data_IF_456552066131
#
_entry.id   IF_456552066131
#
_cell.length_a   1.000
_cell.length_b   1.000
_cell.length_c   1.000
_cell.angle_alpha   90.00
_cell.angle_beta   90.00
_cell.angle_gamma   90.00
#
_symmetry.space_group_name_H-M   'P 1'
#
loop_
_entity.id
_entity.type
_entity.pdbx_description
1 polymer ?
#
# COMPACT_ATOMS: atom_id res chain seq x y z
N UNK A 1 -6.30 20.10 9.84
CA UNK A 1 -6.12 18.98 10.72
C UNK A 1 -4.38 19.12 10.49
N UNK A 2 -3.89 19.29 9.22
CA UNK A 2 -2.34 19.60 9.65
C UNK A 2 -1.53 20.96 10.19
N UNK A 3 -1.66 21.96 9.52
CA UNK A 3 -1.33 23.47 10.02
C UNK A 3 -1.96 23.74 11.37
N UNK A 4 -3.19 22.89 11.85
CA UNK A 4 -4.02 22.77 13.37
C UNK A 4 -3.67 22.30 14.30
N UNK A 5 -2.10 21.47 14.46
CA UNK A 5 -1.54 21.05 15.35
C UNK A 5 -2.26 19.51 15.18
N UNK A 6 -3.31 18.82 15.09
CA UNK A 6 -4.19 17.92 14.93
C UNK A 6 -2.99 16.27 15.03
N UNK A 7 -1.89 16.13 14.60
CA UNK A 7 -0.77 15.31 14.39
C UNK A 7 0.16 16.17 15.64
N UNK A 8 0.83 16.80 16.05
CA UNK A 8 2.01 17.49 16.84
C UNK A 8 0.68 17.38 18.38
N UNK A 9 1.94 16.61 19.50
CA UNK A 9 1.50 17.30 20.78
C UNK A 9 2.64 17.93 21.25
N UNK A 10 3.04 18.79 20.32
CA UNK A 10 3.90 20.04 20.64
C UNK A 10 3.02 21.41 20.00
N UNK A 11 2.35 22.08 20.95
CA UNK A 11 2.05 23.61 20.59
C UNK A 11 2.74 24.37 19.90
N UNK A 12 3.62 24.82 20.33
CA UNK A 12 4.74 25.40 19.22
C UNK A 12 5.73 25.04 18.29
N UNK A 13 4.78 23.54 18.14
CA UNK A 13 5.36 23.27 16.29
C UNK A 13 3.86 22.10 15.59
N UNK A 14 2.60 23.62 15.69
CA UNK A 14 1.76 22.24 14.98
C UNK A 14 1.87 21.50 13.59
N UNK A 15 2.82 22.27 13.06
CA UNK A 15 3.25 21.07 11.51
C UNK A 15 4.06 20.05 11.81
N UNK A 16 4.15 19.55 13.10
CA UNK A 16 4.95 17.89 13.24
C UNK A 16 3.87 17.27 13.08
N UNK A 17 4.26 16.08 12.85
CA UNK A 17 3.79 14.83 13.29
C UNK A 17 4.64 13.82 14.58
N UNK A 18 3.97 13.65 15.07
CA UNK A 18 4.33 12.93 16.62
C UNK A 18 3.73 11.26 16.94
N UNK A 19 4.32 10.51 17.28
CA UNK A 19 3.84 9.09 17.99
C UNK A 19 2.92 9.39 18.69
N UNK A 20 3.00 10.42 20.17
CA UNK A 20 1.57 10.71 21.24
C UNK A 20 1.05 11.23 20.50
N UNK A 21 0.62 12.06 20.06
CA UNK A 21 -0.37 12.76 19.18
C UNK A 21 -0.99 11.93 17.77
N UNK A 22 -0.75 10.94 17.41
CA UNK A 22 -1.15 9.64 16.25
C UNK A 22 -2.16 8.90 16.85
N UNK A 23 -0.75 8.49 18.75
CA UNK A 23 -1.77 7.68 19.21
C UNK A 23 -3.15 8.15 19.84
N UNK A 24 -3.14 9.36 19.83
CA UNK A 24 -4.78 9.96 20.85
C UNK A 24 -6.14 10.07 19.59
N UNK A 25 -5.66 10.48 18.13
CA UNK A 25 -6.55 10.24 17.28
C UNK A 25 -7.44 9.21 17.43
N UNK A 26 -8.50 9.80 17.31
CA UNK A 26 -10.13 9.05 17.20
C UNK A 26 -10.89 9.37 15.64
N UNK A 27 -11.71 8.50 15.84
CA UNK A 27 -12.90 8.92 14.66
C UNK A 27 -13.45 10.20 14.72
N UNK A 28 -14.17 11.05 15.69
CA UNK A 28 -14.33 12.11 15.76
C UNK A 28 -13.69 13.59 15.73
N UNK A 29 -12.08 13.27 15.77
CA UNK A 29 -11.05 14.19 15.45
C UNK A 29 -11.08 14.06 13.51
N UNK A 30 -10.92 12.92 13.15
CA UNK A 30 -11.08 12.56 11.96
C UNK A 30 -12.30 13.26 10.90
N UNK A 31 -13.53 12.66 11.62
CA UNK A 31 -14.59 13.57 11.32
C UNK A 31 -14.58 14.99 10.84
N UNK A 32 -14.56 15.66 11.77
CA UNK A 32 -14.21 17.19 12.32
C UNK A 32 -13.38 17.90 11.51
N UNK A 33 -11.95 17.45 11.26
CA UNK A 33 -11.61 17.26 10.29
C UNK A 33 -11.67 17.32 9.00
N UNK A 34 -12.23 16.08 8.37
CA UNK A 34 -12.27 15.62 7.08
C UNK A 34 -14.05 15.91 7.05
N UNK A 35 -14.47 16.99 7.75
CA UNK A 35 -15.87 17.33 7.37
C UNK A 35 -16.46 16.16 7.03
N UNK A 36 -17.19 14.74 7.65
CA UNK A 36 -17.77 14.15 7.61
C UNK A 36 -18.98 14.20 8.39
N UNK A 37 -19.87 14.19 7.19
CA UNK A 37 -21.20 14.63 7.58
C UNK A 37 -22.05 13.53 6.43
N UNK A 38 -23.48 13.50 6.82
CA UNK A 38 -24.13 12.76 5.59
C UNK A 38 -24.34 12.87 4.19
N UNK A 39 -23.74 14.55 3.73
CA UNK A 39 -23.84 14.44 2.07
C UNK A 39 -22.25 14.66 1.73
N UNK A 40 -21.32 13.93 2.91
CA UNK A 40 -20.10 13.89 2.61
C UNK A 40 -19.52 12.58 3.44
N UNK A 41 -19.88 11.67 3.28
CA UNK A 41 -19.87 10.58 3.95
C UNK A 41 -18.04 9.69 3.83
N UNK A 42 -17.29 9.42 5.17
CA UNK A 42 -16.32 9.04 4.70
C UNK A 42 -16.24 7.20 5.21
N UNK A 43 -16.04 6.31 4.59
CA UNK A 43 -16.38 4.87 4.91
C UNK A 43 -15.16 4.20 5.29
N UNK A 44 -14.92 3.55 6.66
CA UNK A 44 -13.55 3.38 7.58
C UNK A 44 -13.02 4.14 8.31
N UNK A 45 -14.31 5.11 9.13
CA UNK A 45 -13.66 5.55 9.68
C UNK A 45 -12.92 5.67 10.76
N UNK A 46 -13.82 4.77 11.70
CA UNK A 46 -12.83 4.13 13.20
C UNK A 46 -11.88 3.31 12.23
N UNK A 47 -11.99 2.40 11.22
CA UNK A 47 -10.77 2.16 10.91
C UNK A 47 -9.52 2.71 10.77
N UNK A 48 -9.87 3.83 9.97
CA UNK A 48 -8.50 4.91 10.22
C UNK A 48 -8.15 5.83 11.10
N UNK A 49 -8.89 5.77 11.88
CA UNK A 49 -8.39 6.32 13.27
C UNK A 49 -7.61 5.27 13.87
N UNK A 50 -8.32 4.19 14.02
CA UNK A 50 -7.09 2.69 14.32
C UNK A 50 -5.99 2.65 13.90
N UNK A 51 -5.61 2.73 12.70
CA UNK A 51 -4.52 3.01 11.96
C UNK A 51 -3.48 3.97 12.31
N UNK A 52 -3.84 5.04 12.26
CA UNK A 52 -3.15 6.34 13.06
C UNK A 52 -2.68 5.93 14.37
N UNK A 53 -3.70 5.61 15.26
CA UNK A 53 -3.29 5.47 16.46
C UNK A 53 -2.04 3.64 16.19
N UNK A 54 -1.97 2.99 15.87
CA UNK A 54 -1.10 1.87 15.68
C UNK A 54 -0.12 2.46 14.85
N UNK A 55 0.09 3.47 13.61
CA UNK A 55 0.85 3.97 13.19
C UNK A 55 1.99 4.77 14.50
N UNK A 56 0.93 5.25 15.14
CA UNK A 56 1.95 6.00 17.00
C UNK A 56 2.45 5.21 17.37
N UNK A 57 2.16 3.75 17.60
CA UNK A 57 2.38 2.69 18.44
C UNK A 57 3.62 1.75 18.05
N UNK A 58 3.56 2.15 16.79
CA UNK A 58 4.52 1.43 15.67
C UNK A 58 6.10 2.31 16.17
N UNK A 59 5.71 3.48 15.86
CA UNK A 59 6.96 3.86 15.78
C UNK A 59 7.32 4.42 17.00
N UNK A 60 7.24 4.17 18.14
CA UNK A 60 7.16 4.18 19.59
C UNK A 60 7.97 2.87 20.00
N UNK A 61 7.63 1.82 19.51
CA UNK A 61 8.27 0.39 19.76
C UNK A 61 9.63 0.16 18.89
N UNK A 62 10.14 1.11 17.81
CA UNK A 62 10.96 1.35 16.71
C UNK A 62 11.85 2.27 17.15
N UNK A 63 12.39 2.43 18.14
CA UNK A 63 12.89 3.81 18.77
C UNK A 63 14.34 3.68 18.05
N UNK A 64 14.83 2.70 17.81
CA UNK A 64 16.34 2.56 16.94
C UNK A 64 16.02 3.23 15.21
N UNK A 65 15.19 3.13 14.89
CA UNK A 65 14.64 3.73 13.89
C UNK A 65 14.29 5.69 13.84
N UNK A 66 13.23 5.37 14.99
CA UNK A 66 12.59 7.09 15.49
C UNK A 66 12.86 7.34 16.45
N UNK A 67 13.92 7.23 16.74
CA UNK A 67 14.56 7.80 17.86
C UNK A 67 13.83 7.80 19.63
N UNK A 68 14.81 7.94 20.42
CA UNK A 68 14.08 8.09 21.67
C UNK A 68 13.86 9.75 22.16
N UNK A 69 12.46 10.27 22.26
CA UNK A 69 11.84 10.78 22.87
C UNK A 69 11.60 11.91 21.16
N UNK A 70 10.63 12.19 20.83
CA UNK A 70 10.36 13.16 19.71
C UNK A 70 9.65 12.26 18.35
N UNK A 71 9.33 11.27 18.59
CA UNK A 71 9.09 9.90 17.94
C UNK A 71 8.59 10.49 16.67
N UNK A 72 8.56 10.49 15.72
CA UNK A 72 8.47 10.93 14.23
C UNK A 72 8.37 10.57 12.99
N UNK A 73 7.70 10.11 11.95
CA UNK A 73 7.58 9.39 10.81
C UNK A 73 9.34 9.90 10.13
N UNK A 74 9.50 10.88 10.45
CA UNK A 74 10.13 11.46 9.33
C UNK A 74 11.87 11.03 10.01
N UNK A 75 11.58 10.66 11.26
CA UNK A 75 12.89 10.37 11.34
C UNK A 75 13.06 8.72 10.50
N UNK A 76 12.34 7.88 9.75
CA UNK A 76 13.20 7.29 8.87
C UNK A 76 13.99 8.00 8.29
N UNK A 77 13.87 9.20 7.16
CA UNK A 77 14.93 9.75 6.60
C UNK A 77 16.14 10.37 7.10
N UNK A 78 15.89 10.16 8.60
CA UNK A 78 17.22 10.40 9.73
C UNK A 78 17.85 9.29 8.92
N UNK A 79 17.34 8.86 9.83
CA UNK A 79 17.73 6.90 9.70
C UNK A 79 18.52 6.26 8.14
N UNK A 80 17.82 6.72 7.13
CA UNK A 80 18.60 6.25 5.64
C UNK A 80 19.80 7.38 5.40
N UNK A 81 19.91 8.74 6.22
CA UNK A 81 20.61 9.51 5.88
C UNK A 81 22.26 9.07 6.74
N UNK A 82 21.74 8.26 7.61
CA UNK A 82 23.11 7.97 8.58
C UNK A 82 23.29 6.52 8.35
N UNK A 83 22.77 5.61 7.22
CA UNK A 83 22.72 4.39 7.31
C UNK A 83 22.49 3.79 5.07
N UNK A 84 22.75 4.80 4.91
CA UNK A 84 22.96 4.45 3.14
C UNK A 84 24.57 5.08 3.29
N UNK A 85 25.14 4.00 2.23
CA UNK A 85 26.45 4.29 1.59
C UNK A 85 26.41 5.34 0.58
N UNK A 86 26.85 6.32 0.27
CA UNK A 86 27.10 7.40 -0.50
C UNK A 86 25.89 8.05 -0.69
N UNK A 87 25.36 8.47 -0.01
CA UNK A 87 23.86 8.58 -0.58
C UNK A 87 23.12 7.52 -1.61
N UNK A 88 23.07 6.61 -1.55
CA UNK A 88 22.56 5.48 -2.27
C UNK A 88 21.33 4.55 -1.28
N UNK A 89 19.94 4.32 -1.52
CA UNK A 89 19.27 3.29 -0.76
C UNK A 89 18.79 1.97 -2.14
N UNK A 90 18.83 1.08 -1.96
CA UNK A 90 18.01 0.06 -2.47
C UNK A 90 16.43 0.19 -2.03
N UNK A 91 15.77 0.27 -3.27
CA UNK A 91 13.99 -0.14 -2.68
C UNK A 91 13.65 -1.05 -2.15
N UNK A 92 14.57 -2.22 -2.19
CA UNK A 92 14.01 -3.56 -1.52
C UNK A 92 14.19 -3.23 -0.20
N UNK A 93 15.83 -2.02 0.38
CA UNK A 93 15.80 -1.98 1.84
C UNK A 93 14.98 -1.04 2.26
N UNK A 94 14.39 -0.27 1.35
CA UNK A 94 13.75 0.37 1.73
C UNK A 94 11.96 -0.31 2.17
N UNK A 95 11.88 -0.87 1.07
CA UNK A 95 10.70 -1.85 1.48
C UNK A 95 10.67 -2.76 2.93
N UNK A 96 11.52 -3.44 3.05
CA UNK A 96 12.09 -4.45 4.07
C UNK A 96 11.96 -2.88 5.38
N UNK A 97 12.55 -2.19 5.51
CA UNK A 97 12.37 -1.37 6.69
C UNK A 97 10.84 -0.87 6.73
N UNK A 98 10.19 -0.80 5.72
CA UNK A 98 8.61 -0.11 6.26
C UNK A 98 8.28 -1.54 6.75
N UNK A 99 8.58 -2.55 6.00
CA UNK A 99 7.60 -3.70 6.52
C UNK A 99 8.12 -4.45 7.88
N UNK A 100 9.44 -3.95 7.91
CA UNK A 100 10.06 -4.54 9.60
C UNK A 100 9.36 -3.81 10.53
N UNK A 101 9.08 -2.36 11.00
CA UNK A 101 8.95 -1.24 11.06
C UNK A 101 7.78 -1.19 11.34
N UNK A 102 7.04 -1.38 10.51
CA UNK A 102 5.31 -0.67 10.38
C UNK A 102 4.05 -2.01 9.94
N UNK A 103 4.89 -3.16 9.94
CA UNK A 103 3.99 -4.07 9.76
C UNK A 103 2.65 -4.55 10.36
N UNK A 104 3.09 -4.21 11.86
CA UNK A 104 1.82 -3.87 13.21
C UNK A 104 0.50 -2.93 12.76
N UNK A 105 1.18 -2.12 11.86
CA UNK A 105 -0.42 -1.15 11.87
C UNK A 105 -1.39 -1.91 11.10
N UNK A 106 -0.99 -2.44 10.09
CA UNK A 106 -2.31 -3.31 8.74
C UNK A 106 -2.75 -4.18 9.93
N UNK A 107 -3.90 -4.55 9.49
CA UNK A 107 -5.10 -6.18 10.21
C UNK A 107 -4.28 -7.03 9.32
N UNK A 108 -4.01 -8.02 9.82
CA UNK A 108 -3.51 -9.40 9.98
C UNK A 108 -4.53 -10.71 9.70
N UNK A 109 -5.16 -10.76 8.37
CA UNK A 109 -6.16 -12.26 8.69
C UNK A 109 -5.24 -13.54 9.09
N UNK A 110 -4.05 -13.29 8.08
CA UNK A 110 -3.47 -14.76 8.77
C UNK A 110 -1.93 -14.39 9.38
N UNK A 111 -1.75 -15.77 10.57
CA UNK A 111 -0.92 -16.19 11.02
C UNK A 111 -0.06 -16.85 10.90
N UNK A 112 1.30 -16.68 10.87
CA UNK A 112 2.63 -17.78 10.20
C UNK A 112 3.34 -17.91 11.50
N UNK A 113 3.64 -19.06 12.02
CA UNK A 113 4.76 -19.69 13.02
C UNK A 113 4.55 -18.29 14.03
N UNK A 114 3.38 -17.96 14.44
CA UNK A 114 3.07 -16.88 16.31
C UNK A 114 3.24 -15.68 15.30
N UNK A 115 3.73 -15.23 14.25
CA UNK A 115 3.78 -14.17 13.48
C UNK A 115 2.60 -13.19 12.97
N UNK A 116 1.71 -11.90 13.11
CA UNK A 116 1.00 -11.32 11.88
C UNK A 116 1.62 -11.10 10.99
N UNK A 117 1.40 -11.30 10.24
CA UNK A 117 2.12 -10.58 8.67
C UNK A 117 1.09 -9.81 7.90
N UNK A 118 0.60 -9.08 8.62
CA UNK A 118 -0.44 -8.34 7.55
C UNK A 118 -1.20 -8.71 6.17
N UNK A 119 -1.17 -7.93 5.14
CA UNK A 119 -1.57 -8.07 4.16
C UNK A 119 -0.89 -9.41 2.92
N UNK A 120 -1.92 -10.95 3.53
CA UNK A 120 -1.44 -11.69 2.80
C UNK A 120 -2.51 -12.70 2.89
N UNK A 121 -2.12 -13.81 2.02
CA UNK A 121 -3.25 -15.29 1.43
C UNK A 121 -2.76 -15.91 1.31
N UNK A 122 -4.03 -17.42 1.61
CA UNK A 122 -3.22 -18.64 1.50
C UNK A 122 -4.09 -19.04 -0.28
N UNK A 123 -2.92 -20.14 -1.07
CA UNK A 123 -3.68 -20.76 -2.35
C UNK A 123 -2.98 -21.43 -2.61
N UNK A 124 -3.88 -22.63 -2.68
CA UNK A 124 -3.26 -23.78 -3.17
C UNK A 124 -2.10 -24.23 -3.91
N UNK A 125 -2.37 -23.35 -5.14
CA UNK A 125 -1.26 -23.37 -6.19
C UNK A 125 0.33 -22.33 -5.63
N UNK A 126 0.45 -21.93 -4.62
CA UNK A 126 1.31 -21.15 -4.41
C UNK A 126 2.11 -22.41 -3.50
N UNK A 127 2.75 -23.16 -4.51
CA UNK A 127 3.53 -24.09 -3.69
C UNK A 127 5.38 -24.12 -3.82
N UNK A 128 5.58 -23.11 -2.70
CA UNK A 128 6.87 -23.00 -1.80
C UNK A 128 7.69 -24.10 -1.61
N UNK A 129 8.91 -24.61 -2.22
CA UNK A 129 9.92 -25.82 -0.84
C UNK A 129 9.97 -25.36 0.49
N UNK A 130 10.08 -24.28 0.51
CA UNK A 130 10.09 -23.71 2.00
C UNK A 130 8.59 -23.75 2.70
N UNK A 131 8.47 -23.42 4.31
CA UNK A 131 7.32 -22.80 5.11
C UNK A 131 7.22 -21.42 5.29
N UNK A 132 6.11 -20.74 5.14
CA UNK A 132 5.25 -20.97 5.34
C UNK A 132 3.79 -21.70 3.62
N UNK A 133 4.11 -22.77 2.98
CA UNK A 133 3.57 -23.22 2.13
C UNK A 133 2.43 -22.76 1.74
N UNK A 134 1.87 -22.35 0.40
CA UNK A 134 0.59 -22.26 -0.39
C UNK A 134 0.20 -20.27 0.87
N UNK A 135 1.34 -19.68 1.14
CA UNK A 135 1.19 -18.54 1.52
C UNK A 135 1.29 -17.18 0.21
N UNK A 136 0.68 -16.32 -0.21
CA UNK A 136 1.01 -15.62 -0.59
C UNK A 136 0.88 -13.89 0.06
N UNK A 137 2.38 -13.56 0.05
CA UNK A 137 2.31 -12.14 0.48
C UNK A 137 1.98 -11.13 -1.03
N UNK A 138 1.63 -9.91 -0.14
CA UNK A 138 1.12 -8.76 -0.99
C UNK A 138 1.90 -7.33 -0.41
N UNK A 139 1.29 -7.23 0.69
CA UNK A 139 1.51 -5.72 1.54
C UNK A 139 1.72 -4.49 1.02
N UNK A 140 1.02 -4.66 -0.05
CA UNK A 140 0.36 -3.44 -0.80
C UNK A 140 0.45 -2.34 -0.37
N UNK A 141 0.14 -2.20 0.81
CA UNK A 141 0.21 -0.82 1.29
C UNK A 141 1.77 -0.51 1.67
N UNK A 142 2.28 -0.88 2.50
CA UNK A 142 3.66 -0.90 2.20
C UNK A 142 4.44 -0.46 1.26
N UNK A 143 4.05 -1.35 0.25
CA UNK A 143 4.76 -1.07 -1.17
C UNK A 143 4.52 -0.17 -1.56
N UNK A 144 3.11 0.25 -1.73
CA UNK A 144 2.82 1.60 -2.21
C UNK A 144 3.35 2.81 -0.96
N UNK A 145 3.23 2.96 0.10
CA UNK A 145 4.47 3.57 0.80
C UNK A 145 5.48 3.60 0.31
N UNK A 146 6.43 2.45 -0.05
CA UNK A 146 7.64 3.02 -0.50
C UNK A 146 7.42 3.56 -1.57
N UNK A 147 7.04 3.61 -2.39
CA UNK A 147 6.80 3.96 -3.73
C UNK A 147 6.50 5.02 -3.40
N UNK A 148 6.05 5.98 -2.60
CA UNK A 148 5.18 7.38 -2.44
C UNK A 148 6.69 8.09 -1.60
N UNK A 149 7.49 7.16 -1.16
CA UNK A 149 8.82 7.92 -0.22
C UNK A 149 9.80 7.85 -1.28
N UNK A 150 10.03 7.62 -2.52
CA UNK A 150 11.31 7.40 -3.46
C UNK A 150 11.70 9.06 -3.83
N UNK A 151 10.25 9.82 -4.42
CA UNK A 151 10.51 11.42 -4.37
C UNK A 151 11.15 12.40 -3.08
N UNK A 152 10.55 12.02 -2.07
CA UNK A 152 10.97 12.34 -0.79
C UNK A 152 12.48 12.47 -0.21
N UNK A 153 12.70 11.01 -0.52
CA UNK A 153 13.80 11.06 -0.38
C UNK A 153 14.98 10.93 -1.22
N UNK A 154 14.94 11.21 -2.38
CA UNK A 154 15.60 11.95 -3.77
C UNK A 154 15.74 13.16 -3.18
N UNK A 155 14.67 14.07 -2.73
CA UNK A 155 14.63 15.57 -2.53
C UNK A 155 15.53 16.01 -1.32
N UNK A 156 15.37 14.70 -0.47
CA UNK A 156 16.53 14.99 0.93
C UNK A 156 17.91 14.49 0.23
N UNK A 157 18.25 14.05 -0.57
CA UNK A 157 19.44 14.01 -1.23
C UNK A 157 19.88 12.50 -1.76
N UNK A 158 18.82 11.61 -0.93
CA UNK A 158 19.21 10.00 -0.89
C UNK A 158 18.58 9.31 -2.51
N UNK A 159 19.53 9.34 -3.06
CA UNK A 159 19.00 8.19 -4.38
C UNK A 159 18.49 7.13 -4.65
N UNK A 160 17.38 6.89 -5.02
CA UNK A 160 16.71 5.21 -4.66
C UNK A 160 17.07 5.16 -5.87
N UNK A 161 17.85 3.22 -5.87
CA UNK A 161 17.87 2.63 -6.59
C UNK A 161 17.35 1.35 -6.84
N UNK A 162 17.35 0.36 -7.97
CA UNK A 162 17.21 -0.45 -7.98
C UNK A 162 15.68 -1.20 -7.72
N UNK A 163 14.39 -0.17 -8.53
CA UNK A 163 13.18 0.18 -8.64
C UNK A 163 12.67 -0.84 -8.91
N UNK A 164 13.02 -1.86 -9.87
CA UNK A 164 12.82 -3.06 -10.64
C UNK A 164 12.91 -4.49 -9.41
N UNK A 165 13.50 -4.29 -8.19
CA UNK A 165 13.12 -5.10 -7.14
C UNK A 165 11.88 -4.71 -6.77
N UNK A 166 11.16 -4.09 -6.71
CA UNK A 166 9.54 -4.02 -5.96
C UNK A 166 8.70 -4.39 -7.66
N UNK A 167 7.42 -4.53 -6.66
CA UNK A 167 6.74 -5.40 -7.72
C UNK A 167 5.39 -4.79 -8.24
N UNK A 168 4.69 -5.27 -8.48
CA UNK A 168 2.89 -4.32 -8.91
C UNK A 168 2.55 -4.56 -7.52
N UNK A 169 1.42 -3.12 -7.95
CA UNK A 169 0.30 -3.27 -6.71
C UNK A 169 -0.52 -3.94 -6.93
N UNK A 170 -0.94 -5.07 -6.27
CA UNK A 170 -2.49 -6.12 -5.95
C UNK A 170 -3.58 -5.15 -5.62
N UNK A 171 -3.78 -4.06 -6.43
CA UNK A 171 -4.95 -3.14 -6.60
C UNK A 171 -5.89 -3.36 -7.15
N UNK A 172 -7.37 -3.70 -7.21
CA UNK A 172 -8.93 -3.86 -7.79
C UNK A 172 -8.35 -3.17 -9.15
N UNK A 173 -8.41 -1.74 -9.41
CA UNK A 173 -8.62 -1.37 -10.61
C UNK A 173 -6.81 -1.62 -11.54
N UNK A 174 -6.20 -2.03 -10.76
CA UNK A 174 -4.72 -2.71 -11.62
C UNK A 174 -5.19 -4.55 -12.14
N UNK A 175 -5.81 -5.10 -11.34
CA UNK A 175 -6.25 -6.44 -11.60
C UNK A 175 -7.70 -6.15 -12.57
N UNK A 176 -8.36 -5.25 -12.24
CA UNK A 176 -9.61 -5.09 -12.88
C UNK A 176 -9.32 -4.66 -14.42
N UNK A 177 -8.22 -3.80 -14.59
CA UNK A 177 -8.01 -3.93 -16.21
C UNK A 177 -7.17 -4.82 -16.94
N UNK A 178 -6.77 -6.07 -16.15
CA UNK A 178 -6.57 -7.10 -16.64
C UNK A 178 -7.51 -8.04 -16.87
N UNK A 179 -8.83 -8.32 -16.39
CA UNK A 179 -10.15 -8.81 -16.79
C UNK A 179 -10.45 -7.85 -17.53
N UNK A 180 -10.89 -6.69 -17.35
CA UNK A 180 -11.82 -5.69 -18.65
C UNK A 180 -11.28 -6.05 -20.14
N UNK A 181 -9.44 -6.57 -19.78
CA UNK A 181 -9.05 -6.58 -21.41
C UNK A 181 -9.01 -7.72 -21.75
N UNK A 182 -9.44 -8.55 -20.88
CA UNK A 182 -9.32 -9.97 -21.23
C UNK A 182 -8.60 -10.82 -21.37
N UNK A 183 -6.95 -10.06 -20.52
CA UNK A 183 -5.74 -10.87 -20.29
C UNK A 183 -5.58 -11.44 -19.34
N UNK A 184 -6.51 -11.67 -17.90
CA UNK A 184 -7.47 -12.42 -17.35
C UNK A 184 -8.96 -12.85 -17.40
N UNK A 185 -8.71 -13.77 -17.65
CA UNK A 185 -10.34 -14.69 -18.14
C UNK A 185 -10.99 -15.62 -17.06
N UNK A 186 -11.80 -15.35 -15.80
CA UNK A 186 -12.35 -16.01 -15.16
C UNK A 186 -12.78 -17.47 -15.90
N UNK A 187 -12.55 -18.77 -15.27
CA UNK A 187 -12.77 -19.82 -15.79
C UNK A 187 -14.33 -20.46 -15.41
N UNK A 188 -14.99 -19.77 -14.84
CA UNK A 188 -16.63 -19.27 -14.50
C UNK A 188 -16.80 -17.95 -14.50
N UNK A 189 -18.28 -17.72 -14.71
CA UNK A 189 -18.92 -15.86 -14.75
C UNK A 189 -18.33 -15.69 -12.88
N UNK A 190 -17.87 -14.48 -13.10
CA UNK A 190 -18.33 -13.87 -11.73
C UNK A 190 -19.49 -12.85 -12.03
N UNK A 191 -20.02 -12.98 -10.62
CA UNK A 191 -21.42 -12.79 -9.93
C UNK A 191 -20.69 -11.88 -9.29
N UNK A 192 -21.05 -10.28 -10.07
CA UNK A 192 -20.54 -9.14 -9.43
C UNK A 192 -21.32 -8.33 -8.15
N UNK A 193 -22.55 -9.40 -7.99
CA UNK A 193 -23.29 -8.95 -6.79
C UNK A 193 -22.82 -9.89 -5.65
N UNK A 194 -21.81 -10.70 -5.84
CA UNK A 194 -21.43 -11.21 -4.70
C UNK A 194 -20.18 -10.63 -4.00
N UNK A 195 -19.78 -10.60 -3.30
CA UNK A 195 -18.71 -9.84 -2.00
C UNK A 195 -18.16 -11.02 -1.43
N UNK A 196 -16.84 -11.39 -1.95
CA UNK A 196 -15.72 -11.43 -1.47
C UNK A 196 -14.58 -11.37 -0.58
N UNK A 197 -14.29 -12.15 0.91
CA UNK A 197 -13.61 -11.80 1.61
C UNK A 197 -12.16 -11.56 0.61
N UNK A 198 -11.33 -10.78 1.10
CA UNK A 198 -9.72 -10.20 0.61
C UNK A 198 -9.38 -11.44 0.15
N UNK A 199 -9.28 -12.58 1.43
CA UNK A 199 -8.63 -13.47 1.81
C UNK A 199 -8.99 -14.75 1.18
N UNK A 200 -10.35 -15.04 0.34
CA UNK A 200 -11.24 -15.67 -0.07
C UNK A 200 -9.64 -16.53 -1.72
N UNK A 201 -9.87 -17.75 -1.72
CA UNK A 201 -8.97 -17.81 -2.88
C UNK A 201 -9.43 -17.32 -4.46
N UNK A 202 -10.29 -16.95 -4.82
CA UNK A 202 -10.51 -16.07 -6.12
C UNK A 202 -9.94 -14.36 -5.77
N UNK A 203 -9.73 -13.85 -4.70
CA UNK A 203 -9.75 -12.68 -4.93
C UNK A 203 -7.79 -12.70 -4.57
N UNK A 204 -7.51 -13.86 -3.87
CA UNK A 204 -6.15 -14.05 -4.14
C UNK A 204 -5.40 -14.41 -4.99
N UNK A 205 -6.02 -14.81 -5.81
CA UNK A 205 -5.56 -15.72 -7.22
C UNK A 205 -5.39 -14.55 -7.89
N UNK A 206 -6.31 -13.84 -8.04
CA UNK A 206 -6.76 -12.84 -8.83
C UNK A 206 -5.34 -11.57 -8.54
N UNK A 207 -5.32 -11.16 -7.50
CA UNK A 207 -4.32 -10.05 -6.93
C UNK A 207 -3.06 -10.59 -7.30
N UNK A 208 -2.38 -12.11 -6.91
CA UNK A 208 -1.33 -12.76 -7.27
C UNK A 208 -1.01 -12.51 -8.69
N UNK A 209 -2.17 -12.77 -9.99
CA UNK A 209 -2.50 -12.87 -11.12
C UNK A 209 -2.06 -11.26 -11.50
N UNK A 210 -2.23 -10.41 -10.59
CA UNK A 210 -2.02 -9.20 -10.90
C UNK A 210 -0.77 -9.08 -10.64
N UNK A 211 -0.02 -8.72 -9.69
CA UNK A 211 1.39 -8.84 -9.97
C UNK A 211 2.28 -9.54 -10.42
N UNK A 212 2.00 -10.85 -11.08
CA UNK A 212 2.91 -11.38 -11.51
C UNK A 212 3.24 -11.22 -13.19
N UNK A 213 1.74 -10.66 -13.58
CA UNK A 213 1.23 -10.07 -14.98
C UNK A 213 1.97 -8.41 -15.12
N UNK A 214 2.29 -8.13 -14.33
CA UNK A 214 2.25 -6.75 -14.45
C UNK A 214 3.98 -6.56 -15.15
N UNK A 215 5.02 -7.01 -14.53
CA UNK A 215 6.34 -7.12 -15.10
C UNK A 215 6.38 -7.30 -16.69
N UNK A 216 5.58 -8.32 -17.35
CA UNK A 216 5.62 -8.94 -18.42
C UNK A 216 5.05 -7.34 -19.26
N UNK A 217 3.86 -6.27 -18.55
CA UNK A 217 3.24 -5.13 -19.06
C UNK A 217 4.02 -4.70 -19.02
N UNK A 218 4.98 -4.14 -17.84
CA UNK A 218 6.22 -3.25 -17.82
C UNK A 218 7.26 -3.47 -19.44
N UNK A 219 7.62 -4.54 -19.54
CA UNK A 219 8.76 -4.69 -21.05
C UNK A 219 7.73 -4.79 -21.83
N UNK A 220 6.39 -4.58 -22.45
CA UNK A 220 5.77 -4.92 -23.61
C UNK A 220 5.72 -3.31 -23.57
N UNK A 221 4.95 -2.12 -22.80
CA UNK A 221 4.94 -1.30 -22.78
C UNK A 221 6.02 -0.55 -22.77
N UNK A 222 7.60 -0.71 -22.50
CA UNK A 222 8.79 -0.42 -22.74
C UNK A 222 9.23 -0.31 -24.13
N UNK A 223 9.15 -1.26 -24.56
CA UNK A 223 9.20 -1.77 -26.21
C UNK A 223 8.31 -1.21 -27.17
N UNK A 224 6.98 -1.17 -26.72
CA UNK A 224 5.99 -0.95 -27.83
C UNK A 224 6.51 1.00 -27.87
N UNK A 225 6.70 1.22 -26.75
CA UNK A 225 7.01 3.19 -26.67
C UNK A 225 8.46 3.61 -27.08
N UNK A 226 9.53 2.37 -26.63
CA UNK A 226 10.73 2.77 -26.98
C UNK A 226 11.07 3.60 -26.04
N UNK A 227 10.74 2.95 -24.53
CA UNK A 227 11.75 3.50 -23.08
C UNK A 227 12.94 2.54 -22.66
N UNK A 228 13.58 3.49 -22.24
CA UNK A 228 14.64 2.45 -21.38
C UNK A 228 14.56 1.88 -20.28
N UNK A 229 15.06 1.76 -19.67
CA UNK A 229 15.15 1.39 -18.00
C UNK A 229 14.75 2.20 -16.77
N UNK A 230 14.89 3.76 -17.19
CA UNK A 230 14.26 4.56 -16.69
C UNK A 230 12.77 4.53 -16.28
N UNK A 231 12.47 3.86 -17.06
CA UNK A 231 10.60 3.84 -17.12
C UNK A 231 10.32 2.69 -16.19
N UNK A 232 10.17 2.51 -14.53
CA UNK A 232 10.11 1.68 -14.03
C UNK A 232 8.29 1.34 -13.40
N UNK A 233 8.30 0.60 -12.58
CA UNK A 233 7.21 -0.14 -12.48
C UNK A 233 6.33 1.13 -11.70
N UNK A 234 6.70 2.09 -11.05
CA UNK A 234 5.70 3.28 -10.49
C UNK A 234 5.21 4.08 -11.17
N UNK A 235 6.06 4.55 -12.71
CA UNK A 235 5.78 5.16 -13.54
C UNK A 235 4.31 4.50 -14.37
N UNK A 236 4.92 3.11 -14.78
CA UNK A 236 3.64 2.61 -15.37
C UNK A 236 2.51 2.15 -14.46
N UNK A 237 2.38 2.31 -13.26
CA UNK A 237 1.11 2.45 -12.05
C UNK A 237 0.42 3.37 -12.23
N UNK A 238 0.98 4.43 -12.05
CA UNK A 238 0.79 5.92 -12.11
C UNK A 238 0.40 6.40 -13.52
N UNK A 239 1.20 6.66 -14.21
CA UNK A 239 0.99 7.07 -15.55
C UNK A 239 0.23 6.16 -16.60
N UNK A 240 -0.08 4.78 -16.27
CA UNK A 240 -0.45 3.83 -17.11
C UNK A 240 -1.50 3.36 -16.16
N UNK A 241 -1.64 2.14 -15.60
CA UNK A 241 -2.51 1.04 -15.52
C UNK A 241 -3.45 1.85 -15.06
N UNK A 242 -3.32 2.35 -12.91
CA UNK A 242 -4.67 2.96 -12.21
C UNK A 242 -5.05 3.65 -13.12
N UNK A 243 -4.27 4.63 -14.18
CA UNK A 243 -5.20 5.89 -14.86
C UNK A 243 -6.04 5.03 -15.84
N UNK A 244 -5.53 4.12 -16.84
CA UNK A 244 -6.55 3.65 -17.75
C UNK A 244 -7.34 2.63 -17.28
N UNK A 245 -7.13 2.17 -16.43
CA UNK A 245 -8.16 1.12 -15.12
C UNK A 245 -9.02 1.25 -14.65
N UNK A 246 -9.52 2.94 -14.37
CA UNK A 246 -10.36 3.88 -13.89
C UNK A 246 -10.99 4.10 -15.02
N UNK A 247 -10.89 4.71 -16.09
CA UNK A 247 -11.65 4.65 -17.31
C UNK A 247 -12.19 4.23 -17.79
N UNK A 248 -11.50 2.96 -18.41
CA UNK A 248 -12.17 1.34 -18.96
C UNK A 248 -13.11 0.77 -18.14
N UNK A 249 -12.50 1.04 -16.88
CA UNK A 249 -13.81 0.10 -15.60
C UNK A 249 -14.62 1.22 -15.60
N UNK A 250 -14.85 2.37 -15.92
CA UNK A 250 -16.47 3.85 -15.84
C UNK A 250 -16.93 3.25 -17.06
N UNK A 251 -16.11 3.17 -18.21
CA UNK A 251 -17.19 2.76 -19.62
C UNK A 251 -17.82 1.41 -19.40
N UNK A 252 -17.04 0.31 -19.28
CA UNK A 252 -17.23 -1.65 -19.19
C UNK A 252 -18.83 -1.08 -18.19
N UNK A 253 -18.49 -0.64 -16.79
CA UNK A 253 -19.34 -1.03 -15.71
C UNK A 253 -19.84 0.64 -14.79
N UNK A 254 -20.36 1.28 -15.90
CA UNK A 254 -21.20 2.81 -15.06
C UNK A 254 -21.75 2.38 -13.60
N UNK A 255 -22.33 3.75 -12.90
CA UNK A 255 -21.61 5.17 -13.07
C UNK A 255 -19.75 5.06 -12.91
N UNK A 256 -19.58 4.66 -12.10
CA UNK A 256 -18.38 4.76 -11.12
C UNK A 256 -17.18 3.46 -11.47
N UNK A 257 -17.46 2.47 -12.08
CA UNK A 257 -16.85 1.57 -12.29
C UNK A 257 -15.82 0.73 -11.17
N UNK A 258 -16.97 -0.15 -10.42
CA UNK A 258 -16.61 -1.25 -9.80
C UNK A 258 -15.57 -1.96 -9.88
N UNK A 259 -14.86 -2.76 -9.00
CA UNK A 259 -14.42 -4.02 -9.11
C UNK A 259 -14.99 -4.91 -10.67
N UNK A 260 -14.48 -5.23 -10.59
CA UNK A 260 -15.22 -6.63 -11.43
C UNK A 260 -15.42 -7.55 -10.68
N UNK A 261 -14.35 -8.00 -9.65
CA UNK A 261 -14.74 -9.02 -8.75
C UNK A 261 -15.21 -8.22 -7.15
N UNK A 262 -16.30 -8.20 -6.85
CA UNK A 262 -16.87 -7.74 -5.83
C UNK A 262 -15.89 -8.13 -4.43
N UNK A 263 -15.27 -7.12 -3.16
CA UNK A 263 -14.62 -6.97 -2.54
C UNK A 263 -15.61 -6.41 -1.17
N UNK A 264 -15.56 -7.93 -0.17
CA UNK A 264 -15.84 -6.92 1.15
C UNK A 264 -15.05 -6.12 1.59
N UNK A 265 -14.64 -4.69 0.93
CA UNK A 265 -13.72 -4.31 1.57
C UNK A 265 -14.27 -3.29 3.40
N UNK A 266 -13.31 -3.15 3.70
CA UNK A 266 -13.42 -2.22 4.88
C UNK A 266 -12.58 -0.61 5.25
N UNK A 267 -11.69 -0.64 3.75
CA UNK A 267 -10.65 0.34 3.75
C UNK A 267 -9.65 0.24 4.47
N UNK A 268 -9.30 -0.80 4.89
CA UNK A 268 -7.90 -1.39 5.74
C UNK A 268 -6.79 -2.03 4.30
N UNK A 269 -7.52 -3.05 3.15
CA UNK A 269 -6.50 -2.91 2.26
C UNK A 269 -6.70 -3.01 0.86
N UNK A 270 -7.60 -1.83 0.44
CA UNK A 270 -7.95 -1.33 -0.99
C UNK A 270 -8.53 -0.01 -0.95
#
# INVERSE_FOLDING_TARGET
>A
MFCEGAFSSDPDRPCQVDSSALATIDADTLARHFQVVPANPLVGLDERAALLGRLGKALAARTDLFGRGGTRPGKLVDHFLATSSERRLLASRLLTTLLDSLSTIWPSPLIVQGHAIGDAGRHPAARTGDEPEGTVPFHKLSQWLAYSLIEPLEAAGIAVGGLDDLTALAEYRNGGLLIDLGVIRPRAAIDSTVRHETTSELVVEWRALTVALFEPLLHLVRAKLGLDASFAMPQLLQGGTWSAGRKIARALRPPDGPSPIGIAADGTVF
#
